data_IF_834539536150
#
_entry.id   IF_834539536150
#
_cell.length_a   1.000
_cell.length_b   1.000
_cell.length_c   1.000
_cell.angle_alpha   90.00
_cell.angle_beta   90.00
_cell.angle_gamma   90.00
#
_symmetry.space_group_name_H-M   'P 1'
#
loop_
_entity.id
_entity.type
_entity.pdbx_description
1 polymer ?
#
# COMPACT_ATOMS: atom_id res chain seq x y z
N UNK A 1 12.82 21.21 8.25
CA UNK A 1 11.56 20.62 8.57
C UNK A 1 11.75 19.86 7.70
N UNK A 2 11.98 18.27 7.50
CA UNK A 2 12.15 17.47 6.50
C UNK A 2 11.10 16.27 6.49
N UNK A 3 9.97 16.38 6.30
CA UNK A 3 9.07 15.64 5.98
C UNK A 3 9.41 14.15 5.92
N UNK A 4 9.20 13.45 6.36
CA UNK A 4 9.55 11.88 6.34
C UNK A 4 8.25 10.81 6.01
N UNK A 5 7.12 12.01 5.35
CA UNK A 5 5.79 11.64 4.63
C UNK A 5 6.46 10.98 2.90
N UNK A 6 7.63 11.03 2.46
CA UNK A 6 7.83 11.09 1.16
C UNK A 6 8.21 9.70 0.62
N UNK A 7 8.02 8.84 1.33
CA UNK A 7 8.50 7.38 0.38
C UNK A 7 7.35 6.92 0.14
N UNK A 8 5.81 7.07 0.70
CA UNK A 8 4.27 6.70 0.39
C UNK A 8 3.55 7.52 0.14
N UNK A 9 3.71 8.17 -1.06
CA UNK A 9 2.99 9.22 -2.21
C UNK A 9 1.26 8.64 -2.51
N UNK A 10 0.84 9.53 -1.73
CA UNK A 10 -0.61 9.41 -2.52
C UNK A 10 -0.89 9.97 -3.64
N UNK A 11 -0.99 9.20 -4.42
CA UNK A 11 -1.65 9.61 -5.27
C UNK A 11 -2.78 9.60 -5.95
N UNK A 12 -3.84 10.19 -7.01
CA UNK A 12 -4.95 9.95 -7.55
C UNK A 12 -5.45 8.26 -7.33
N UNK A 13 -4.54 8.07 -8.36
CA UNK A 13 -5.37 6.25 -8.15
C UNK A 13 -5.00 5.66 -6.77
N UNK A 14 -4.44 6.10 -5.56
CA UNK A 14 -4.74 5.99 -4.17
C UNK A 14 -6.17 6.23 -3.84
N UNK A 15 -6.28 7.34 -3.94
CA UNK A 15 -7.69 8.31 -3.75
C UNK A 15 -8.71 7.57 -4.19
N UNK A 16 -8.63 7.02 -5.40
CA UNK A 16 -9.63 6.61 -5.97
C UNK A 16 -10.42 5.05 -5.71
N UNK A 17 -8.92 4.28 -4.90
CA UNK A 17 -9.10 3.32 -4.30
C UNK A 17 -9.38 3.17 -3.42
N UNK A 18 -9.82 4.40 -2.59
CA UNK A 18 -9.66 4.78 -1.32
C UNK A 18 -11.32 5.07 -1.44
N UNK A 19 -11.73 5.89 -2.53
CA UNK A 19 -13.39 5.99 -2.66
C UNK A 19 -14.26 4.97 -3.38
N UNK A 20 -13.64 4.01 -3.91
CA UNK A 20 -13.88 2.89 -4.20
C UNK A 20 -14.28 1.88 -2.96
N UNK A 21 -13.77 1.85 -1.64
CA UNK A 21 -13.27 1.09 -0.51
C UNK A 21 -13.65 1.49 0.37
N UNK A 22 -14.46 2.23 0.70
CA UNK A 22 -15.09 2.79 2.48
C UNK A 22 -15.08 1.66 3.33
N UNK A 23 -14.61 2.24 4.49
CA UNK A 23 -14.54 1.56 5.47
C UNK A 23 -13.58 0.00 5.21
N UNK A 24 -12.44 0.11 4.46
CA UNK A 24 -11.68 -0.82 3.72
C UNK A 24 -10.14 -0.34 4.31
N UNK A 25 -9.44 -0.71 3.67
CA UNK A 25 -7.50 -0.21 3.25
C UNK A 25 -7.49 -0.42 1.63
N UNK A 26 -6.28 0.79 1.65
CA UNK A 26 -5.97 0.44 0.36
C UNK A 26 -4.22 0.18 0.45
N UNK A 27 -4.04 -1.22 -0.62
CA UNK A 27 -2.88 -1.79 0.00
C UNK A 27 -1.68 -1.41 -1.15
N UNK A 28 -0.25 -0.53 -0.50
CA UNK A 28 1.26 -0.49 -1.31
C UNK A 28 1.34 -1.56 -1.48
N UNK A 29 1.80 -2.49 -2.49
CA UNK A 29 2.28 -3.53 -3.00
C UNK A 29 3.40 -3.44 -4.18
N UNK A 30 5.11 -4.16 -3.39
CA UNK A 30 6.10 -3.45 -4.63
C UNK A 30 6.16 -5.08 -5.52
N UNK A 31 5.92 -5.40 -6.51
CA UNK A 31 6.66 -6.29 -7.23
C UNK A 31 5.55 -6.36 -8.59
N UNK A 32 5.90 -7.46 -9.71
CA UNK A 32 4.99 -7.78 -10.94
C UNK A 32 4.03 -8.88 -9.93
N UNK A 33 2.75 -8.44 -10.28
CA UNK A 33 2.04 -10.01 -10.29
C UNK A 33 0.88 -9.79 -11.78
N UNK A 34 0.96 -11.05 -12.35
CA UNK A 34 0.06 -11.13 -13.03
C UNK A 34 -1.45 -11.19 -12.44
N UNK A 35 -2.66 -10.44 -13.34
CA UNK A 35 -3.99 -10.58 -12.89
C UNK A 35 -4.70 -12.13 -12.67
N UNK A 36 -5.01 -11.96 -11.10
CA UNK A 36 -5.57 -13.08 -10.65
C UNK A 36 -4.57 -13.78 -9.88
N UNK A 37 -3.16 -13.39 -9.40
CA UNK A 37 -2.17 -14.39 -9.34
C UNK A 37 -2.31 -13.90 -7.80
N UNK A 38 -2.27 -14.48 -6.30
CA UNK A 38 -2.70 -14.07 -5.03
C UNK A 38 -1.01 -13.90 -5.07
N UNK A 39 -1.26 -12.27 -4.50
CA UNK A 39 -0.09 -11.29 -3.58
C UNK A 39 0.71 -11.90 -2.16
N UNK A 40 1.70 -12.20 -2.40
CA UNK A 40 2.36 -12.80 -1.31
C UNK A 40 2.12 -11.81 -0.23
N UNK A 41 2.15 -11.88 1.31
CA UNK A 41 2.04 -11.01 2.40
C UNK A 41 3.45 -9.92 2.47
N UNK A 42 4.35 -10.80 1.88
CA UNK A 42 5.63 -10.04 1.80
C UNK A 42 6.36 -9.45 0.87
N UNK A 43 4.99 -8.97 -0.08
CA UNK A 43 4.88 -8.24 -1.14
C UNK A 43 4.54 -6.94 -0.70
N UNK A 44 3.94 -7.08 0.03
CA UNK A 44 2.70 -5.86 0.65
C UNK A 44 3.35 -4.76 1.50
N UNK A 45 4.06 -4.18 0.91
CA UNK A 45 4.88 -2.65 1.57
C UNK A 45 4.02 -2.30 2.62
N UNK A 46 2.51 -1.93 2.83
CA UNK A 46 1.77 -1.42 3.84
C UNK A 46 0.47 -1.69 3.25
N UNK A 47 -0.45 -0.74 3.99
CA UNK A 47 -1.43 -0.37 3.78
C UNK A 47 -2.09 1.21 4.05
N UNK A 48 -3.25 1.92 3.86
CA UNK A 48 -3.38 3.21 4.13
C UNK A 48 -5.28 2.70 4.62
N UNK A 49 -5.39 3.03 5.64
CA UNK A 49 -6.96 2.81 6.11
C UNK A 49 -7.37 3.99 5.46
N UNK A 50 -9.03 3.38 5.77
CA UNK A 50 -9.84 4.54 4.80
C UNK A 50 -11.07 4.54 5.66
N UNK A 51 -11.73 5.73 5.68
CA UNK A 51 -13.08 5.96 6.93
C UNK A 51 -14.51 5.53 5.79
N UNK A 52 -15.75 5.78 6.14
CA UNK A 52 -16.89 5.10 5.48
C UNK A 52 -17.07 5.80 4.39
N UNK A 53 -16.13 7.10 4.39
CA UNK A 53 -16.74 8.43 3.31
C UNK A 53 -15.63 8.25 1.85
N UNK A 54 -14.88 6.85 1.93
CA UNK A 54 -14.15 6.46 1.20
C UNK A 54 -12.50 7.60 1.16
N UNK A 55 -12.47 8.53 2.25
CA UNK A 55 -11.46 8.65 2.20
C UNK A 55 -10.16 8.35 3.19
N UNK A 56 -8.88 8.37 3.19
CA UNK A 56 -7.89 7.79 3.83
C UNK A 56 -7.77 8.32 5.29
N UNK A 57 -7.78 7.80 6.16
CA UNK A 57 -7.77 8.45 7.63
C UNK A 57 -6.62 8.87 8.10
N UNK A 58 -5.35 8.65 7.60
CA UNK A 58 -3.91 9.19 7.71
C UNK A 58 -2.98 8.27 7.43
N UNK A 59 -1.95 7.75 8.52
CA UNK A 59 -0.33 6.93 8.59
C UNK A 59 -0.66 5.88 7.32
N UNK A 60 0.47 5.81 6.71
CA UNK A 60 0.50 4.22 5.85
C UNK A 60 1.17 3.54 7.18
N UNK A 61 0.48 2.53 7.26
CA UNK A 61 0.66 1.26 8.25
C UNK A 61 1.65 0.32 7.23
N UNK A 62 3.08 0.21 7.70
CA UNK A 62 4.00 -0.26 7.15
C UNK A 62 3.94 -1.91 7.14
N UNK A 63 3.48 -2.81 6.98
CA UNK A 63 3.46 -3.99 6.83
C UNK A 63 5.04 -5.01 7.20
N UNK A 64 5.48 -5.31 8.59
CA UNK A 64 6.59 -5.77 9.42
C UNK A 64 6.87 -6.76 8.59
N UNK A 65 5.75 -7.48 7.74
CA UNK A 65 6.23 -8.50 7.13
C UNK A 65 6.83 -8.46 5.81
N UNK A 66 6.47 -7.16 5.19
CA UNK A 66 7.12 -6.82 4.06
C UNK A 66 8.81 -7.18 4.11
N UNK A 67 9.27 -8.62 2.94
CA UNK A 67 10.53 -8.41 2.54
C UNK A 67 10.38 -8.13 1.20
N UNK A 68 11.35 -6.82 1.52
CA UNK A 68 11.34 -6.72 -0.11
C UNK A 68 12.13 -7.47 -0.96
N UNK A 69 11.47 -8.48 -1.52
CA UNK A 69 11.75 -9.72 -2.41
C UNK A 69 13.31 -9.27 -2.95
N UNK A 70 14.51 -9.12 -1.98
CA UNK A 70 15.42 -8.98 -2.69
C UNK A 70 16.16 -10.23 -3.00
N UNK A 71 16.18 -9.56 -4.72
CA UNK A 71 16.85 -10.84 -5.25
C UNK A 71 18.36 -11.09 -5.28
N UNK A 72 18.58 -11.24 -3.89
CA UNK A 72 20.04 -11.56 -3.65
C UNK A 72 19.83 -12.75 -4.70
N UNK A 73 20.32 -13.07 -5.64
CA UNK A 73 21.23 -14.31 -6.31
C UNK A 73 21.57 -13.42 -7.92
N UNK A 74 22.86 -12.61 -8.08
CA UNK A 74 23.78 -13.81 -8.71
C UNK A 74 24.94 -12.58 -8.92
#
# INVERSE_FOLDING_TARGET
>A
MTDRTSEHEITDEVIRAAQSNPNGWVYKIEGVFDLGEDVPPESIVGAWKVDENGNLTGEFITNPRYQLLTLKNK
#
